data_IF_319244726358
#
_entry.id   IF_319244726358
#
_cell.length_a   1.000
_cell.length_b   1.000
_cell.length_c   1.000
_cell.angle_alpha   90.00
_cell.angle_beta   90.00
_cell.angle_gamma   90.00
#
_symmetry.space_group_name_H-M   'P 1'
#
loop_
_entity.id
_entity.type
_entity.pdbx_description
1 polymer ?
#
# COMPACT_ATOMS: atom_id res chain seq x y z
N UNK A 1 -16.48 2.84 19.69
CA UNK A 1 -15.68 3.49 19.65
C UNK A 1 -14.77 3.38 17.80
N UNK A 2 -13.84 2.26 18.31
CA UNK A 2 -13.02 1.78 17.33
C UNK A 2 -13.43 1.58 15.77
N UNK A 3 -14.89 0.31 15.36
CA UNK A 3 -15.29 0.34 14.44
C UNK A 3 -16.02 1.57 13.77
N UNK A 4 -16.72 2.14 14.46
CA UNK A 4 -16.87 4.28 13.70
C UNK A 4 -16.10 4.32 13.26
N UNK A 5 -15.15 4.85 13.65
CA UNK A 5 -13.57 5.13 12.97
C UNK A 5 -12.89 5.12 12.48
N UNK A 6 -13.03 3.50 12.12
CA UNK A 6 -12.24 2.39 10.70
C UNK A 6 -14.01 2.84 9.63
N UNK A 7 -15.53 2.59 9.91
CA UNK A 7 -15.85 3.56 8.97
C UNK A 7 -15.91 4.41 8.21
N UNK A 8 -15.97 5.53 9.41
CA UNK A 8 -15.67 6.87 8.69
C UNK A 8 -14.22 7.23 8.13
N UNK A 9 -13.30 6.61 8.58
CA UNK A 9 -11.80 6.15 7.58
C UNK A 9 -11.73 5.94 6.18
N UNK A 10 -12.72 4.90 5.96
CA UNK A 10 -13.61 4.21 4.74
C UNK A 10 -14.21 5.31 4.31
N UNK A 11 -14.94 5.52 4.68
CA UNK A 11 -16.02 6.74 3.69
C UNK A 11 -15.22 7.69 3.47
N UNK A 12 -14.57 8.19 3.77
CA UNK A 12 -14.02 9.22 3.86
C UNK A 12 -12.48 9.19 2.50
N UNK A 13 -11.80 7.84 2.75
CA UNK A 13 -11.15 7.93 1.42
C UNK A 13 -12.02 7.22 0.52
N UNK A 14 -13.58 6.68 0.67
CA UNK A 14 -13.71 6.28 -1.10
C UNK A 14 -14.35 7.97 -1.51
N UNK A 15 -14.61 8.63 -0.78
CA UNK A 15 -14.83 10.42 -0.98
C UNK A 15 -13.79 10.96 -2.03
N UNK A 16 -12.24 11.18 -0.74
CA UNK A 16 -11.26 11.39 -1.79
C UNK A 16 -10.96 10.82 -2.81
N UNK A 17 -11.38 9.89 -2.72
CA UNK A 17 -11.07 9.15 -4.28
C UNK A 17 -11.88 9.31 -5.26
N UNK A 18 -12.67 9.78 -5.29
CA UNK A 18 -14.53 9.80 -6.01
C UNK A 18 -15.08 8.96 -6.11
N UNK A 19 -14.87 7.92 -5.66
CA UNK A 19 -15.61 6.05 -6.13
C UNK A 19 -17.24 6.16 -5.54
N UNK A 20 -17.26 7.12 -4.88
CA UNK A 20 -18.70 7.39 -4.22
C UNK A 20 -19.12 7.96 -5.90
N UNK A 21 -19.22 8.17 -6.73
CA UNK A 21 -19.71 9.29 -7.98
C UNK A 21 -19.53 7.86 -8.59
N UNK A 22 -18.70 6.83 -8.68
CA UNK A 22 -18.92 5.61 -9.75
C UNK A 22 -20.32 5.28 -9.84
N UNK A 23 -20.72 5.31 -11.24
CA UNK A 23 -22.17 4.53 -11.54
C UNK A 23 -22.64 3.11 -10.95
N UNK A 24 -21.70 2.70 -11.15
CA UNK A 24 -21.48 0.89 -10.47
C UNK A 24 -21.57 1.02 -8.59
N UNK A 25 -21.18 2.19 -7.98
CA UNK A 25 -21.06 2.37 -6.88
C UNK A 25 -19.50 2.47 -6.17
N UNK A 26 -19.37 2.27 -5.00
CA UNK A 26 -18.13 2.25 -4.33
C UNK A 26 -17.39 0.35 -4.11
N UNK A 27 -18.74 -0.34 -4.44
CA UNK A 27 -18.00 -2.19 -4.46
C UNK A 27 -17.61 -2.16 -5.61
N UNK A 28 -17.53 -1.85 -6.94
CA UNK A 28 -16.79 -1.91 -8.06
C UNK A 28 -15.38 -1.73 -8.04
N UNK A 29 -15.54 -0.96 -7.07
CA UNK A 29 -13.26 -1.02 -6.93
C UNK A 29 -12.75 -1.84 -6.76
N UNK A 30 -11.92 -2.45 -7.56
CA UNK A 30 -10.95 -3.35 -7.96
C UNK A 30 -9.76 -2.73 -7.09
N UNK A 31 -8.74 -3.93 -7.41
CA UNK A 31 -7.29 -4.20 -6.80
C UNK A 31 -6.58 -2.69 -6.89
N UNK A 32 -6.08 -2.40 -5.79
CA UNK A 32 -4.61 -1.26 -5.89
C UNK A 32 -5.79 0.41 -6.43
N UNK A 33 -7.04 -0.28 -7.03
CA UNK A 33 -7.62 1.37 -7.06
C UNK A 33 -7.10 2.31 -6.64
N UNK A 34 -7.33 2.33 -5.33
CA UNK A 34 -7.46 3.55 -3.99
C UNK A 34 -6.03 3.67 -3.68
N UNK A 35 -5.05 3.04 -4.39
CA UNK A 35 -4.07 3.40 -4.11
C UNK A 35 -3.13 4.36 -4.61
N UNK A 36 -2.98 5.62 -3.86
CA UNK A 36 -2.19 6.50 -5.00
C UNK A 36 -0.60 6.76 -5.41
N UNK A 37 -0.05 6.93 -5.99
CA UNK A 37 1.73 7.34 -6.83
C UNK A 37 1.43 8.27 -5.57
N UNK A 38 2.82 7.63 -5.25
CA UNK A 38 3.53 9.32 -4.22
C UNK A 38 3.71 10.52 -5.05
N UNK A 39 3.63 11.31 -4.33
CA UNK A 39 3.75 12.67 -5.29
C UNK A 39 4.93 13.16 -5.35
N UNK A 40 5.55 12.72 -4.26
CA UNK A 40 6.80 13.07 -4.11
C UNK A 40 8.12 12.24 -5.33
N UNK A 41 7.54 10.83 -5.53
CA UNK A 41 8.30 9.97 -6.02
C UNK A 41 7.73 10.55 -6.83
N UNK A 42 9.80 9.85 -8.28
CA UNK A 42 10.10 10.72 -9.46
C UNK A 42 8.93 9.51 -10.15
N UNK A 43 8.29 9.73 -11.14
CA UNK A 43 7.28 9.26 -12.05
C UNK A 43 7.66 10.00 -13.58
N UNK A 44 8.37 8.98 -14.49
CA UNK A 44 8.44 9.59 -15.94
C UNK A 44 7.33 9.72 -16.35
N UNK A 45 7.07 10.66 -17.45
CA UNK A 45 5.46 11.47 -18.20
C UNK A 45 4.85 12.03 -17.16
N UNK A 46 5.24 12.10 -16.03
CA UNK A 46 3.90 12.73 -14.87
C UNK A 46 4.54 13.78 -14.15
N UNK A 47 5.64 14.02 -13.27
CA UNK A 47 6.36 15.03 -12.87
C UNK A 47 7.50 14.80 -12.80
N UNK A 48 8.35 14.14 -14.13
CA UNK A 48 9.21 14.59 -14.47
C UNK A 48 9.60 15.38 -16.00
N UNK A 49 10.58 16.22 -16.04
CA UNK A 49 10.93 16.81 -17.42
C UNK A 49 11.10 15.16 -18.48
N UNK A 50 10.53 15.66 -19.77
CA UNK A 50 10.63 14.88 -20.97
C UNK A 50 12.49 14.26 -21.29
N UNK A 51 12.95 15.47 -20.70
CA UNK A 51 14.56 15.01 -21.25
C UNK A 51 15.68 14.80 -20.08
N UNK A 52 14.76 14.41 -18.84
CA UNK A 52 15.34 14.05 -17.46
C UNK A 52 16.26 12.68 -17.36
N UNK A 53 16.43 11.99 -18.80
CA UNK A 53 17.24 10.83 -18.63
C UNK A 53 18.69 11.64 -19.17
N UNK A 54 18.75 12.77 -19.94
CA UNK A 54 19.41 13.31 -20.85
C UNK A 54 20.35 13.84 -19.83
N UNK A 55 19.52 14.54 -18.30
CA UNK A 55 20.60 15.35 -17.35
C UNK A 55 21.98 15.35 -17.05
N UNK A 56 22.77 16.17 -17.04
CA UNK A 56 24.15 15.70 -16.45
C UNK A 56 24.26 14.60 -15.16
N UNK A 57 24.89 13.96 -15.37
CA UNK A 57 25.56 12.77 -14.01
C UNK A 57 25.12 13.39 -12.81
N UNK A 58 25.66 14.86 -12.87
CA UNK A 58 25.99 15.77 -11.49
C UNK A 58 24.73 15.82 -11.03
N UNK A 59 23.37 15.99 -11.44
CA UNK A 59 22.07 16.24 -11.46
C UNK A 59 21.25 15.09 -11.30
N UNK A 60 21.53 13.77 -11.83
CA UNK A 60 20.68 12.64 -11.59
C UNK A 60 20.15 12.20 -10.59
N UNK A 61 20.88 13.03 -9.39
CA UNK A 61 20.22 12.86 -8.06
C UNK A 61 18.64 13.10 -7.77
N UNK A 62 18.72 14.55 -8.75
CA UNK A 62 16.90 15.26 -8.46
C UNK A 62 16.24 14.43 -9.02
N UNK A 63 16.18 12.82 -9.68
CA UNK A 63 15.44 12.29 -10.75
C UNK A 63 15.50 10.61 -10.10
N UNK A 64 16.39 10.24 -9.10
CA UNK A 64 16.70 9.26 -8.39
C UNK A 64 16.02 8.87 -7.44
N UNK A 65 15.12 7.58 -7.29
CA UNK A 65 13.79 6.68 -6.56
C UNK A 65 14.87 6.71 -5.02
N UNK A 66 14.79 7.66 -4.23
CA UNK A 66 15.37 6.63 -2.79
C UNK A 66 13.68 6.23 -2.27
N UNK A 67 14.03 4.58 -2.19
CA UNK A 67 13.13 3.39 -1.16
C UNK A 67 13.31 3.68 0.34
N UNK A 68 13.20 4.20 1.01
CA UNK A 68 13.36 3.80 1.98
C UNK A 68 12.24 2.65 2.68
N UNK A 69 13.31 1.62 3.23
CA UNK A 69 11.98 0.73 4.35
C UNK A 69 12.20 0.90 5.65
N UNK A 70 11.22 1.80 6.23
CA UNK A 70 11.89 1.38 7.64
C UNK A 70 11.26 0.06 7.71
N UNK A 71 12.46 -0.85 8.65
CA UNK A 71 12.24 -1.75 9.31
C UNK A 71 11.83 -1.87 10.84
N UNK A 72 10.84 -0.73 11.20
CA UNK A 72 10.46 -0.94 12.37
C UNK A 72 9.23 -2.18 12.79
N UNK A 73 9.29 -3.24 11.71
CA UNK A 73 8.49 -3.68 12.17
C UNK A 73 8.40 -4.25 13.11
N UNK A 74 7.56 -4.11 14.21
CA UNK A 74 6.74 -4.83 15.47
C UNK A 74 5.86 -5.29 14.82
N UNK A 75 6.28 -6.70 14.25
CA UNK A 75 4.92 -7.78 13.76
C UNK A 75 5.17 -8.47 14.76
N UNK A 76 4.28 -8.82 16.05
CA UNK A 76 3.49 -9.66 16.42
C UNK A 76 2.17 -8.81 16.73
N UNK A 77 1.17 -8.89 16.01
CA UNK A 77 0.04 -9.09 16.50
C UNK A 77 -0.80 -10.37 16.98
N UNK A 78 -0.76 -10.61 18.02
CA UNK A 78 -1.22 -12.04 18.90
C UNK A 78 -1.88 -12.58 18.51
N UNK A 79 -3.29 -11.00 18.47
CA UNK A 79 -4.75 -11.31 18.82
C UNK A 79 -5.42 -10.77 17.63
N UNK A 80 -5.65 -11.44 16.43
CA UNK A 80 -6.58 -10.47 15.42
C UNK A 80 -7.91 -11.11 15.68
N UNK A 81 -9.18 -10.07 15.77
CA UNK A 81 -9.93 -10.97 15.30
C UNK A 81 -10.52 -12.12 14.08
N UNK A 82 -11.46 -12.91 14.14
CA UNK A 82 -11.80 -13.54 12.92
C UNK A 82 -12.48 -12.70 12.40
N UNK A 83 -12.34 -12.55 10.97
CA UNK A 83 -13.22 -11.93 9.75
C UNK A 83 -14.67 -11.86 9.58
N UNK A 84 -14.88 -12.68 10.32
CA UNK A 84 -16.32 -12.82 10.77
C UNK A 84 -16.70 -12.04 11.88
N UNK A 85 -15.87 -11.92 13.34
CA UNK A 85 -15.95 -10.99 14.21
C UNK A 85 -15.77 -9.65 13.56
N UNK A 86 -14.61 -9.22 13.01
CA UNK A 86 -14.18 -7.79 12.10
C UNK A 86 -13.89 -8.08 10.53
N UNK A 87 -15.04 -7.67 10.05
CA UNK A 87 -15.10 -8.04 8.39
C UNK A 87 -13.67 -6.69 8.21
N UNK A 88 -13.10 -7.40 6.97
CA UNK A 88 -12.14 -6.22 6.84
C UNK A 88 -12.94 -5.45 5.39
N UNK A 89 -12.90 -3.49 5.89
CA UNK A 89 -13.62 -3.05 4.96
C UNK A 89 -12.68 -2.73 3.64
N UNK A 90 -11.51 -3.27 3.29
CA UNK A 90 -10.77 -2.41 2.25
C UNK A 90 -9.61 -3.78 1.75
N UNK A 91 -10.68 -4.74 1.58
CA UNK A 91 -10.09 -5.53 0.81
C UNK A 91 -9.47 -5.34 -0.44
N UNK A 92 -8.20 -5.27 -0.09
CA UNK A 92 -7.22 -5.26 -1.46
C UNK A 92 -7.44 -3.88 -2.24
N UNK A 93 -7.77 -2.70 -1.92
CA UNK A 93 -8.50 -1.69 -2.74
C UNK A 93 -7.00 -0.60 -3.11
N UNK A 94 -6.36 -0.47 -1.58
CA UNK A 94 -5.32 0.04 -1.90
C UNK A 94 -3.64 -0.67 -2.03
N UNK A 95 -3.11 -0.10 -0.76
CA UNK A 95 -1.67 -0.48 -0.85
C UNK A 95 -1.35 -1.97 -0.72
N UNK A 96 -2.42 -2.99 0.02
CA UNK A 96 -2.25 -3.92 0.55
C UNK A 96 -3.08 -5.24 -0.72
N UNK A 97 -2.64 -5.76 -0.60
CA UNK A 97 -3.62 -7.12 -1.62
C UNK A 97 -4.49 -8.32 -0.99
N UNK A 98 -5.81 -8.45 -1.79
CA UNK A 98 -6.28 -9.23 -1.28
C UNK A 98 -6.06 -10.51 -0.38
N UNK A 99 -6.74 -10.45 0.68
CA UNK A 99 -6.33 -11.83 1.77
C UNK A 99 -5.87 -12.75 1.11
N UNK A 100 -7.33 -13.53 0.03
CA UNK A 100 -7.01 -14.80 -0.60
C UNK A 100 -5.93 -14.95 -1.35
N UNK A 101 -5.63 -14.44 -2.42
CA UNK A 101 -4.26 -13.61 -2.88
C UNK A 101 -3.23 -14.27 -2.23
N UNK A 102 -3.03 -13.58 -1.11
CA UNK A 102 -1.84 -13.13 -0.33
C UNK A 102 -1.65 -14.55 0.45
N UNK A 103 -3.01 -15.22 1.13
CA UNK A 103 -2.58 -17.08 1.57
C UNK A 103 -2.24 -17.65 0.41
N UNK A 104 -3.26 -17.37 -0.90
CA UNK A 104 -2.79 -18.65 -1.41
C UNK A 104 -0.51 -18.44 -1.71
N UNK A 105 -0.21 -17.48 -1.66
CA UNK A 105 1.12 -17.27 -2.10
C UNK A 105 1.80 -17.42 -0.97
N UNK A 106 1.21 -17.50 0.37
CA UNK A 106 2.18 -17.74 1.28
C UNK A 106 1.89 -19.19 1.38
N UNK A 107 1.43 -20.45 1.07
CA UNK A 107 1.53 -21.89 0.65
C UNK A 107 2.09 -22.04 -0.12
N UNK A 108 2.67 -21.24 -1.23
CA UNK A 108 4.08 -21.37 -2.50
C UNK A 108 5.73 -21.11 -1.73
N UNK A 109 5.22 -20.04 -0.33
CA UNK A 109 6.86 -19.98 -0.13
C UNK A 109 6.88 -21.15 1.15
N UNK A 110 8.30 -21.64 0.89
CA UNK A 110 9.19 -22.51 1.71
C UNK A 110 9.84 -21.90 3.10
N UNK A 111 9.02 -22.07 3.73
CA UNK A 111 9.60 -21.40 4.99
C UNK A 111 9.70 -20.00 5.07
N UNK A 112 8.88 -18.93 6.19
CA UNK A 112 9.17 -17.27 6.07
C UNK A 112 10.99 -17.35 6.70
N UNK A 113 11.69 -16.65 5.26
CA UNK A 113 13.11 -16.59 5.84
C UNK A 113 12.84 -15.35 6.98
N UNK A 114 12.99 -15.32 7.84
CA UNK A 114 13.14 -14.55 8.90
C UNK A 114 14.67 -13.83 8.90
N UNK A 115 14.41 -12.14 8.31
CA UNK A 115 15.72 -11.74 8.17
C UNK A 115 15.95 -11.43 9.80
N UNK A 116 16.53 -12.61 10.60
CA UNK A 116 17.32 -11.94 11.79
C UNK A 116 18.52 -11.05 11.78
N UNK A 117 17.53 -9.68 11.36
CA UNK A 117 18.64 -8.46 12.09
C UNK A 117 19.35 -9.12 13.06
N UNK A 118 20.85 -9.46 13.69
CA UNK A 118 21.49 -9.79 14.72
C UNK A 118 22.04 -8.35 14.58
N UNK A 119 21.53 -7.42 15.06
CA UNK A 119 22.31 -6.28 15.82
C UNK A 119 23.24 -6.23 17.15
N UNK A 120 23.76 -6.93 16.83
CA UNK A 120 25.37 -7.11 17.88
C UNK A 120 25.58 -5.38 18.19
N UNK A 121 25.05 -5.14 19.37
CA UNK A 121 25.51 -4.29 19.80
C UNK A 121 26.50 -4.48 21.51
#
# INVERSE_FOLDING_TARGET
>A
FMRMMWEWRHLHFLKCSGRMNDPEGPASTGQGELAFKCPACPHPEINLPPDWEKAPLQMFWLYTLFIGIDANFQLKRKDVSSDCADPRLRRGWSYFVKEGKYQDYLKTCKEPVQVRFLLHL
#
